data_IF_193353716527
#
_entry.id   IF_193353716527
#
_cell.length_a   1.000
_cell.length_b   1.000
_cell.length_c   1.000
_cell.angle_alpha   90.00
_cell.angle_beta   90.00
_cell.angle_gamma   90.00
#
_symmetry.space_group_name_H-M   'P 1'
#
loop_
_entity.id
_entity.type
_entity.pdbx_description
1 polymer ?
#
# COMPACT_ATOMS: atom_id res chain seq x y z
N UNK A 1 38.53 7.39 7.38
CA UNK A 1 37.07 7.41 7.43
C UNK A 1 36.55 6.95 8.27
N UNK A 2 35.66 7.10 9.00
CA UNK A 2 35.16 6.81 10.15
C UNK A 2 33.84 5.68 9.57
N UNK A 3 33.68 4.39 10.20
CA UNK A 3 32.48 3.76 10.20
C UNK A 3 31.34 4.16 10.28
N UNK A 4 30.03 4.17 9.96
CA UNK A 4 28.76 4.89 9.78
C UNK A 4 27.38 3.94 9.36
N UNK A 5 26.26 3.57 10.61
CA UNK A 5 25.45 2.75 10.44
C UNK A 5 24.40 3.20 10.14
N UNK A 6 23.56 3.43 8.81
CA UNK A 6 22.68 3.96 8.39
C UNK A 6 21.18 3.03 8.00
N UNK A 7 20.45 3.34 9.04
CA UNK A 7 18.69 3.13 8.46
C UNK A 7 18.56 3.91 7.65
N UNK A 8 17.57 3.33 6.94
CA UNK A 8 16.74 3.86 5.96
C UNK A 8 15.44 3.54 6.03
N UNK A 9 14.81 4.57 6.41
CA UNK A 9 13.16 4.12 6.85
C UNK A 9 11.96 5.32 6.53
N UNK A 10 10.84 4.91 5.82
CA UNK A 10 9.72 5.92 5.77
C UNK A 10 8.31 4.89 5.44
N UNK A 11 7.44 5.66 5.05
CA UNK A 11 6.31 4.99 4.71
C UNK A 11 5.98 4.42 3.35
N UNK A 12 5.56 3.00 3.09
CA UNK A 12 5.73 2.26 1.71
C UNK A 12 5.28 3.40 0.90
N UNK A 13 6.12 3.30 -0.07
CA UNK A 13 5.58 3.93 -1.56
C UNK A 13 6.45 5.15 -1.09
N UNK A 14 7.03 5.56 -0.44
CA UNK A 14 7.46 6.76 0.02
C UNK A 14 9.00 7.60 -1.03
N UNK A 15 8.85 6.03 -1.85
CA UNK A 15 10.13 6.17 -2.53
C UNK A 15 11.22 5.91 -2.15
N UNK A 16 11.33 5.03 -0.87
CA UNK A 16 12.54 4.81 -0.12
C UNK A 16 13.66 3.40 -0.63
N UNK A 17 12.85 2.71 -1.65
CA UNK A 17 13.75 1.60 -2.60
C UNK A 17 14.56 1.98 -3.49
N UNK A 18 13.94 3.29 -4.15
CA UNK A 18 14.54 3.90 -5.30
C UNK A 18 15.68 4.68 -4.66
N UNK A 19 15.69 5.49 -3.39
CA UNK A 19 16.98 6.18 -2.99
C UNK A 19 17.89 5.25 -2.48
N UNK A 20 17.27 3.78 -1.82
CA UNK A 20 18.74 2.93 -1.40
C UNK A 20 18.95 2.64 -3.07
N UNK A 21 18.93 2.52 -4.03
CA UNK A 21 19.38 1.89 -5.26
C UNK A 21 20.40 3.28 -5.96
N UNK A 22 19.82 4.49 -5.91
CA UNK A 22 20.92 5.56 -5.97
C UNK A 22 21.90 5.92 -5.25
N UNK A 23 21.72 5.48 -3.88
CA UNK A 23 23.17 5.62 -2.81
C UNK A 23 24.06 4.76 -3.38
N UNK A 24 23.47 3.30 -3.00
CA UNK A 24 24.06 2.07 -3.47
C UNK A 24 24.52 1.60 -4.32
N UNK A 25 24.21 1.80 -5.65
CA UNK A 25 24.24 1.61 -7.04
C UNK A 25 23.89 -0.46 -6.91
N UNK A 26 24.76 -1.18 -7.83
CA UNK A 26 25.06 -2.54 -8.11
C UNK A 26 25.56 -3.12 -6.48
N UNK A 27 25.78 -3.02 -5.86
CA UNK A 27 26.49 -3.12 -4.39
C UNK A 27 25.88 -3.73 -3.27
N UNK A 28 24.72 -4.19 -3.83
CA UNK A 28 23.64 -5.14 -2.32
C UNK A 28 23.98 -6.16 -2.32
N UNK A 29 23.71 -6.51 -0.76
CA UNK A 29 23.13 -8.02 -0.11
C UNK A 29 22.21 -7.84 0.58
N UNK A 30 20.90 -9.32 -0.36
CA UNK A 30 20.29 -9.86 0.08
C UNK A 30 19.86 -10.51 1.43
N UNK A 31 19.59 -10.46 2.14
CA UNK A 31 19.38 -11.64 3.01
C UNK A 31 17.83 -12.03 3.81
N UNK A 32 17.66 -12.70 4.71
CA UNK A 32 16.60 -12.19 5.42
C UNK A 32 16.87 -11.34 6.76
N UNK A 33 15.71 -10.78 7.52
CA UNK A 33 16.14 -10.48 8.67
C UNK A 33 15.65 -11.70 9.36
N UNK A 34 16.36 -11.86 11.08
CA UNK A 34 16.85 -12.81 11.47
C UNK A 34 15.20 -13.88 11.93
N UNK A 35 14.65 -14.99 11.80
CA UNK A 35 13.97 -15.47 12.07
C UNK A 35 12.68 -15.12 11.73
N UNK A 36 12.52 -14.61 10.46
CA UNK A 36 11.54 -14.24 9.98
C UNK A 36 11.82 -14.32 8.15
N UNK A 37 10.82 -14.50 7.27
CA UNK A 37 10.60 -13.86 5.45
C UNK A 37 11.32 -13.06 5.11
N UNK A 38 10.72 -11.93 5.64
CA UNK A 38 11.03 -10.60 5.27
C UNK A 38 12.58 -10.33 4.79
N UNK A 39 12.96 -9.65 3.38
CA UNK A 39 13.89 -9.09 3.47
C UNK A 39 14.62 -8.39 3.81
N UNK A 40 15.65 -8.46 4.15
CA UNK A 40 16.68 -7.73 4.44
C UNK A 40 17.51 -6.97 3.66
N UNK A 41 17.74 -5.61 2.99
CA UNK A 41 18.85 -5.51 2.28
C UNK A 41 19.69 -4.29 3.12
N UNK A 42 21.25 -4.65 2.50
CA UNK A 42 22.16 -3.84 2.70
C UNK A 42 22.85 -3.68 1.79
N UNK A 43 23.71 -1.99 1.88
CA UNK A 43 24.54 -1.69 0.65
C UNK A 43 26.01 -0.64 1.40
N UNK A 44 26.66 -0.65 0.52
CA UNK A 44 27.40 0.47 1.61
C UNK A 44 27.68 1.46 0.13
N UNK A 45 27.73 2.70 0.89
CA UNK A 45 28.09 4.31 -0.30
C UNK A 45 29.28 4.91 0.63
N UNK A 46 29.69 6.07 0.12
CA UNK A 46 31.00 6.68 0.66
C UNK A 46 30.86 8.07 0.59
N UNK A 47 30.49 8.82 1.57
CA UNK A 47 30.66 9.67 1.74
C UNK A 47 31.89 10.69 1.79
N UNK A 48 32.53 11.81 1.68
CA UNK A 48 33.78 12.61 2.00
C UNK A 48 34.32 12.17 3.16
N UNK A 49 33.13 12.02 4.33
CA UNK A 49 33.81 12.05 6.11
C UNK A 49 33.88 10.31 6.65
N UNK A 50 32.96 9.36 5.69
CA UNK A 50 32.13 8.43 6.15
C UNK A 50 32.14 7.11 5.27
N UNK A 51 32.66 6.11 5.89
CA UNK A 51 32.50 4.92 4.67
C UNK A 51 30.79 4.27 5.22
N UNK A 52 29.67 4.69 4.54
CA UNK A 52 28.51 4.01 5.30
C UNK A 52 27.86 2.82 4.98
N UNK A 53 27.64 2.72 5.81
CA UNK A 53 26.14 0.63 5.52
C UNK A 53 25.18 1.53 5.73
N UNK A 54 24.71 1.00 4.59
CA UNK A 54 23.22 1.36 4.42
C UNK A 54 22.02 -0.02 4.74
N UNK A 55 21.44 0.42 5.93
CA UNK A 55 20.26 -0.81 5.83
C UNK A 55 19.39 -0.66 5.65
N UNK A 56 18.47 -1.12 4.55
CA UNK A 56 16.79 -0.90 4.34
C UNK A 56 16.18 -1.81 5.02
N UNK A 57 15.57 -1.20 6.04
CA UNK A 57 13.93 -1.11 6.83
C UNK A 57 12.92 -1.20 6.00
N UNK A 58 11.99 -2.50 6.93
CA UNK A 58 10.53 -1.78 6.58
C UNK A 58 9.71 -1.18 6.28
N UNK A 59 9.06 -1.19 5.40
CA UNK A 59 8.48 0.15 4.87
C UNK A 59 7.40 0.22 6.23
N UNK A 60 7.21 1.17 7.03
CA UNK A 60 6.07 1.28 8.35
C UNK A 60 5.79 2.93 7.98
N UNK A 61 4.41 2.56 8.88
CA UNK A 61 3.53 3.93 9.20
C UNK A 61 4.02 4.58 10.20
N UNK A 62 4.28 3.45 11.05
CA UNK A 62 3.91 3.66 12.77
C UNK A 62 5.12 3.09 13.51
N UNK A 63 5.92 3.45 14.66
CA UNK A 63 6.61 2.28 15.35
C UNK A 63 5.89 1.73 16.30
N UNK A 64 4.83 1.91 16.83
CA UNK A 64 3.64 1.52 17.96
C UNK A 64 3.25 0.30 17.47
N UNK A 65 3.14 -0.94 18.83
CA UNK A 65 2.74 -1.99 18.43
C UNK A 65 2.33 -2.88 18.98
N UNK A 66 0.78 -1.89 19.35
CA UNK A 66 -0.55 -1.90 20.04
C UNK A 66 -1.13 -3.26 20.43
N UNK A 67 -1.10 -3.78 19.06
CA UNK A 67 -2.10 -5.04 19.07
C UNK A 67 -1.10 -6.09 18.58
N UNK A 68 -1.41 -7.20 18.75
CA UNK A 68 -0.65 -8.61 18.31
C UNK A 68 -1.39 -8.66 16.87
N UNK A 69 -1.54 -8.35 16.13
CA UNK A 69 -1.89 -8.00 14.25
C UNK A 69 -0.79 -6.78 14.07
N UNK A 70 0.28 -6.23 14.88
CA UNK A 70 1.18 -5.01 14.36
C UNK A 70 1.87 -5.69 13.22
N UNK A 71 1.77 -5.47 12.11
CA UNK A 71 2.67 -5.78 10.41
C UNK A 71 3.90 -6.43 11.42
N UNK A 72 4.25 -7.28 10.90
CA UNK A 72 5.81 -7.59 10.82
C UNK A 72 6.73 -6.67 10.79
N UNK A 73 6.48 -6.00 9.67
CA UNK A 73 6.99 -4.80 9.21
C UNK A 73 7.81 -3.76 10.29
N UNK A 74 6.85 -3.35 10.69
CA UNK A 74 6.66 -2.49 12.19
C UNK A 74 7.54 -3.15 13.58
N UNK A 75 7.24 -4.29 13.70
CA UNK A 75 8.10 -5.19 14.62
C UNK A 75 9.22 -5.18 14.35
N UNK A 76 9.94 -5.43 13.17
CA UNK A 76 11.41 -5.71 12.69
C UNK A 76 11.99 -3.98 12.56
N UNK A 77 11.04 -3.34 12.43
CA UNK A 77 12.06 -2.12 11.93
C UNK A 77 12.22 -1.55 13.55
N UNK A 78 11.04 -1.28 14.40
CA UNK A 78 11.15 -0.99 16.03
C UNK A 78 12.19 -1.21 16.95
N UNK A 79 12.24 -3.15 16.22
CA UNK A 79 13.46 -3.77 17.27
C UNK A 79 14.98 -3.73 16.57
N UNK A 80 15.03 -3.49 15.41
CA UNK A 80 16.56 -2.82 14.66
C UNK A 80 16.92 -1.64 15.14
N UNK A 81 15.91 -0.64 15.30
CA UNK A 81 15.90 0.56 15.70
C UNK A 81 16.48 0.44 17.43
N UNK A 82 15.61 -0.14 17.78
CA UNK A 82 15.94 -0.22 19.69
C UNK A 82 17.10 -0.98 19.78
N UNK A 83 18.03 -2.03 18.69
CA UNK A 83 19.10 -2.57 19.16
C UNK A 83 20.28 -1.45 19.48
N UNK A 84 20.55 -0.18 18.98
CA UNK A 84 20.77 0.41 18.95
C UNK A 84 22.22 0.32 17.75
N UNK A 85 22.06 -0.61 16.80
CA UNK A 85 22.72 -0.81 15.86
C UNK A 85 23.00 0.22 14.74
N UNK A 86 22.01 1.02 14.78
CA UNK A 86 22.05 2.35 14.05
C UNK A 86 22.51 3.42 14.40
N UNK A 87 23.34 4.30 14.15
CA UNK A 87 23.94 5.35 14.41
C UNK A 87 23.26 6.47 14.31
N UNK A 88 22.53 6.40 12.65
CA UNK A 88 21.61 7.68 12.00
C UNK A 88 20.46 7.10 11.23
N UNK A 89 19.31 7.88 11.15
CA UNK A 89 18.45 7.32 10.50
C UNK A 89 17.91 8.83 9.34
N UNK A 90 17.69 7.54 8.32
CA UNK A 90 16.90 8.41 7.42
C UNK A 90 15.59 8.27 7.09
N UNK A 91 14.89 9.03 6.92
CA UNK A 91 13.64 8.50 7.07
C UNK A 91 13.03 9.74 5.66
N UNK A 92 12.86 8.65 4.52
CA UNK A 92 12.00 9.17 3.73
C UNK A 92 10.56 9.59 3.60
N UNK A 93 10.25 10.57 3.46
CA UNK A 93 9.12 11.51 3.32
C UNK A 93 8.78 12.00 2.17
N UNK A 94 7.29 11.38 2.07
CA UNK A 94 6.67 11.93 0.64
C UNK A 94 5.80 13.37 0.72
N UNK A 95 6.71 14.28 -0.02
CA UNK A 95 6.15 15.45 -0.21
C UNK A 95 4.53 15.64 0.08
N UNK A 96 4.21 14.63 -1.12
CA UNK A 96 3.33 15.38 -1.69
C UNK A 96 1.78 15.45 -0.39
N UNK A 97 2.17 13.94 0.48
CA UNK A 97 1.55 13.28 1.51
C UNK A 97 2.13 13.87 2.85
N UNK A 98 2.54 14.43 3.05
CA UNK A 98 3.78 15.17 4.35
C UNK A 98 2.69 14.89 5.05
N UNK A 99 1.59 15.36 5.61
CA UNK A 99 1.08 14.92 6.93
C UNK A 99 1.14 13.79 7.73
N UNK A 100 0.74 12.90 6.53
CA UNK A 100 1.01 11.46 6.68
C UNK A 100 1.75 10.70 6.96
N UNK A 101 2.96 11.43 6.63
CA UNK A 101 4.86 10.90 6.68
C UNK A 101 5.22 11.30 7.55
N UNK A 102 4.91 12.72 8.08
CA UNK A 102 5.40 13.10 9.72
C UNK A 102 5.06 12.07 10.83
N UNK A 103 4.19 11.33 10.79
CA UNK A 103 3.65 10.70 12.01
C UNK A 103 4.95 9.78 12.27
N UNK A 104 5.70 9.28 11.26
CA UNK A 104 6.73 8.15 11.59
C UNK A 104 7.90 9.19 12.14
N UNK A 105 7.55 10.20 11.46
CA UNK A 105 8.80 11.20 11.57
C UNK A 105 8.64 11.65 13.26
N UNK A 106 7.69 12.55 13.53
CA UNK A 106 7.43 12.79 15.12
C UNK A 106 8.10 11.36 15.92
N UNK A 107 8.01 10.29 15.45
CA UNK A 107 7.49 9.22 16.75
C UNK A 107 9.40 9.10 16.87
N UNK A 108 9.84 8.75 15.64
CA UNK A 108 11.60 9.04 15.23
C UNK A 108 12.07 9.95 16.10
N UNK A 109 11.88 11.11 16.28
CA UNK A 109 12.10 12.32 17.06
C UNK A 109 12.08 12.53 18.39
N UNK A 110 10.74 11.65 18.74
CA UNK A 110 10.82 11.71 20.13
C UNK A 110 11.41 10.47 20.43
N UNK A 111 11.95 9.66 20.14
CA UNK A 111 12.80 8.38 20.69
C UNK A 111 14.18 9.17 20.45
N UNK A 112 14.09 10.15 20.20
CA UNK A 112 15.94 10.84 20.72
C UNK A 112 17.20 10.62 19.65
N UNK A 113 16.36 9.31 18.78
CA UNK A 113 17.97 8.90 17.58
C UNK A 113 18.17 9.84 16.25
N UNK A 114 19.07 10.17 16.26
CA UNK A 114 19.76 10.59 15.11
C UNK A 114 19.35 10.36 13.83
N UNK A 115 18.22 11.66 13.28
CA UNK A 115 17.62 11.73 11.95
C UNK A 115 17.87 12.92 11.11
N UNK A 116 17.86 12.20 9.98
CA UNK A 116 17.80 13.28 8.42
C UNK A 116 16.42 13.15 7.78
N UNK A 117 15.80 14.04 7.70
CA UNK A 117 14.56 13.72 6.64
C UNK A 117 14.90 13.49 5.38
N UNK A 118 14.85 12.73 4.72
CA UNK A 118 14.81 12.80 3.39
C UNK A 118 13.16 12.90 2.29
N UNK A 119 12.43 14.43 1.87
CA UNK A 119 11.69 14.97 1.60
C UNK A 119 11.76 14.71 0.27
N UNK A 120 11.21 13.44 -0.22
CA UNK A 120 10.96 13.01 -1.60
C UNK A 120 9.90 13.69 -2.14
N UNK A 121 9.82 13.26 -3.88
CA UNK A 121 8.56 13.54 -4.34
C UNK A 121 8.15 15.07 -4.88
N UNK A 122 9.31 15.81 -4.59
CA UNK A 122 8.97 17.13 -4.24
C UNK A 122 8.50 17.99 -5.90
N UNK A 123 8.84 16.79 -6.72
CA UNK A 123 8.04 17.15 -8.24
C UNK A 123 6.50 17.40 -8.54
N UNK A 124 5.95 15.78 -7.44
CA UNK A 124 4.76 15.28 -7.62
C UNK A 124 3.84 16.82 -6.61
N UNK A 125 4.62 17.28 -5.64
CA UNK A 125 4.04 18.11 -4.40
C UNK A 125 4.20 19.57 -5.25
N UNK A 126 5.07 19.92 -6.25
CA UNK A 126 5.09 20.87 -6.89
C UNK A 126 4.49 20.99 -8.13
N UNK A 127 3.81 19.62 -8.59
CA UNK A 127 2.60 19.45 -9.64
C UNK A 127 1.46 19.78 -9.16
N UNK A 128 1.35 19.35 -7.64
CA UNK A 128 -0.03 19.75 -6.86
C UNK A 128 -0.26 20.87 -6.45
N UNK A 129 0.55 21.59 -6.68
CA UNK A 129 0.64 23.01 -6.45
C UNK A 129 0.98 23.58 -4.78
N UNK A 130 1.52 22.57 -4.33
CA UNK A 130 2.28 22.90 -2.55
C UNK A 130 3.43 22.78 -2.76
N UNK A 131 3.74 24.06 -1.74
CA UNK A 131 5.14 25.06 -1.91
C UNK A 131 5.42 24.40 -0.58
N UNK A 132 6.75 23.72 -0.13
CA UNK A 132 6.76 23.62 1.20
C UNK A 132 8.36 24.00 1.72
N UNK A 133 7.81 24.99 3.00
CA UNK A 133 9.23 25.90 3.64
C UNK A 133 10.31 24.44 3.83
N UNK A 134 10.74 24.49 3.63
CA UNK A 134 11.90 23.29 3.99
C UNK A 134 12.88 23.44 4.96
N UNK A 135 13.41 25.18 5.44
CA UNK A 135 14.19 25.63 6.47
C UNK A 135 13.26 25.61 7.51
N UNK A 136 11.92 26.16 7.67
CA UNK A 136 10.87 25.85 8.35
C UNK A 136 10.76 24.79 9.36
N UNK A 137 10.45 23.72 8.13
CA UNK A 137 10.32 22.15 8.59
C UNK A 137 11.23 21.88 9.13
N UNK A 138 12.61 21.73 8.70
CA UNK A 138 13.79 21.20 9.92
C UNK A 138 13.73 22.18 10.72
N UNK A 139 13.53 23.53 11.06
CA UNK A 139 13.61 24.18 12.52
C UNK A 139 12.29 23.45 12.93
N UNK A 140 11.05 23.06 13.20
CA UNK A 140 9.77 22.34 13.59
C UNK A 140 10.45 21.07 13.97
N UNK A 141 11.19 20.21 13.41
CA UNK A 141 11.74 18.88 13.03
C UNK A 141 12.75 18.77 14.33
N UNK A 142 13.22 19.89 14.41
CA UNK A 142 14.92 19.66 15.25
C UNK A 142 16.23 18.84 14.29
N UNK A 143 15.67 18.56 13.21
CA UNK A 143 16.85 18.07 12.43
C UNK A 143 17.02 18.50 11.06
N UNK A 144 17.77 17.92 10.00
CA UNK A 144 18.25 18.46 9.22
C UNK A 144 16.89 17.77 7.73
N UNK A 145 16.87 18.46 6.79
CA UNK A 145 15.60 18.39 5.86
C UNK A 145 15.66 18.02 4.82
N UNK A 146 16.27 17.40 4.00
CA UNK A 146 17.20 17.67 2.36
C UNK A 146 16.07 17.25 1.45
N UNK A 147 15.85 18.40 0.41
CA UNK A 147 14.77 18.11 -0.80
C UNK A 147 15.30 17.11 -1.67
N UNK A 148 14.92 16.11 -2.07
CA UNK A 148 14.68 15.27 -3.01
C UNK A 148 13.59 14.71 -4.31
N UNK A 149 14.14 14.48 -5.57
CA UNK A 149 13.76 13.83 -6.39
C UNK A 149 14.53 12.65 -6.67
N UNK A 150 14.11 11.29 -6.16
CA UNK A 150 14.62 9.92 -6.00
C UNK A 150 15.31 9.35 -7.38
N UNK A 151 13.62 9.60 -8.22
CA UNK A 151 13.69 8.80 -9.45
C UNK A 151 14.86 9.83 -10.25
N UNK A 152 15.38 10.63 -10.02
CA UNK A 152 16.45 11.79 -10.85
C UNK A 152 17.68 12.05 -10.52
N UNK A 153 18.04 11.38 -9.39
CA UNK A 153 18.71 11.64 -8.32
C UNK A 153 19.57 13.11 -8.22
N UNK A 154 18.33 13.68 -7.72
CA UNK A 154 18.51 15.19 -7.60
C UNK A 154 18.68 15.13 -5.59
N UNK A 155 19.23 15.89 -5.42
CA UNK A 155 19.48 16.16 -3.60
C UNK A 155 20.22 14.86 -3.34
N UNK A 156 21.19 14.10 -3.82
CA UNK A 156 21.76 12.78 -3.55
C UNK A 156 22.75 13.11 -3.11
N UNK A 157 23.23 14.37 -3.49
CA UNK A 157 25.11 15.21 -2.91
C UNK A 157 24.52 16.00 -1.99
N UNK A 158 23.76 16.44 -1.51
CA UNK A 158 23.06 17.28 -0.40
C UNK A 158 22.90 16.46 0.52
N UNK A 159 22.05 15.28 0.63
CA UNK A 159 21.89 13.89 1.09
C UNK A 159 23.27 13.84 2.51
N UNK A 160 24.24 13.28 0.95
CA UNK A 160 25.26 13.05 1.40
C UNK A 160 26.30 14.01 2.38
N UNK A 161 26.15 15.39 2.09
CA UNK A 161 26.44 16.35 2.60
C UNK A 161 25.92 16.63 3.84
N UNK A 162 24.61 16.53 3.91
CA UNK A 162 23.99 16.16 5.46
C UNK A 162 24.45 15.17 6.43
N UNK A 163 24.93 14.13 5.65
CA UNK A 163 25.23 13.21 6.60
C UNK A 163 26.77 13.55 7.46
N UNK A 164 27.04 13.53 6.46
CA UNK A 164 28.31 14.40 6.39
C UNK A 164 28.65 15.37 7.92
N UNK A 165 27.85 16.69 8.02
CA UNK A 165 27.79 17.78 8.95
C UNK A 165 26.61 17.38 10.16
N UNK A 166 26.52 16.43 10.21
CA UNK A 166 25.05 15.86 11.00
C UNK A 166 25.93 16.31 12.77
N UNK A 167 25.32 17.34 13.66
CA UNK A 167 25.88 16.98 14.79
C UNK A 167 25.06 16.04 16.15
N UNK A 168 25.68 15.28 16.63
CA UNK A 168 24.97 14.64 17.08
C UNK A 168 25.37 14.90 18.81
N UNK A 169 24.67 14.48 20.01
CA UNK A 169 23.64 14.18 19.58
C UNK A 169 22.34 15.36 19.47
N UNK A 170 21.18 14.62 18.80
CA UNK A 170 20.40 15.31 18.53
C UNK A 170 18.67 15.55 19.51
N UNK A 171 18.82 16.68 19.88
CA UNK A 171 17.55 16.50 21.16
C UNK A 171 16.60 16.26 20.81
N UNK A 172 15.69 15.03 21.25
CA UNK A 172 14.25 14.74 21.26
C UNK A 172 13.19 15.56 21.47
N UNK A 173 12.65 15.29 20.10
CA UNK A 173 11.13 16.27 19.58
C UNK A 173 10.09 16.39 20.72
N UNK A 174 9.80 17.06 21.39
CA UNK A 174 8.83 17.48 22.79
C UNK A 174 7.57 17.49 21.93
N UNK A 175 6.50 16.72 22.14
CA UNK A 175 5.29 16.92 21.69
C UNK A 175 4.40 17.92 23.36
N UNK A 176 3.36 18.04 23.02
CA UNK A 176 2.74 18.33 24.09
C UNK A 176 1.55 17.18 24.51
N UNK A 177 1.46 17.05 25.37
CA UNK A 177 0.13 15.82 25.95
C UNK A 177 -0.54 16.84 26.53
N UNK A 178 -2.05 15.52 26.75
CA UNK A 178 -2.46 16.27 28.06
C UNK A 178 -1.86 15.92 29.24
N UNK A 179 -2.55 16.81 29.86
CA UNK A 179 -1.47 16.82 31.53
C UNK A 179 -1.98 15.34 32.10
N UNK A 180 -2.76 14.56 32.16
CA UNK A 180 -3.15 13.00 32.76
C UNK A 180 -1.78 12.59 32.40
N UNK A 181 -1.90 12.50 30.66
CA UNK A 181 -0.89 11.53 29.79
C UNK A 181 0.80 12.26 31.18
N UNK A 182 0.83 13.76 30.76
CA UNK A 182 2.38 13.68 31.32
C UNK A 182 2.46 13.45 32.80
N UNK A 183 1.50 13.58 33.73
CA UNK A 183 1.49 13.05 34.74
C UNK A 183 2.05 11.17 35.10
N UNK A 184 1.27 10.87 34.21
CA UNK A 184 1.85 9.19 34.24
C UNK A 184 3.34 9.08 33.52
N UNK A 185 3.33 9.73 32.73
CA UNK A 185 4.54 9.45 32.24
C UNK A 185 6.18 9.85 33.23
N UNK A 186 5.57 10.95 34.07
CA UNK A 186 6.42 11.28 34.98
C UNK A 186 6.82 10.58 36.19
N UNK A 187 5.14 9.99 36.61
CA UNK A 187 5.16 8.62 37.57
C UNK A 187 6.30 7.32 36.98
N UNK A 188 5.79 7.03 35.86
CA UNK A 188 7.09 6.00 35.66
C UNK A 188 8.11 6.49 35.55
N UNK A 189 8.64 7.59 34.83
CA UNK A 189 9.94 7.78 35.15
C UNK A 189 10.99 8.31 36.07
N UNK A 190 9.73 8.62 37.29
CA UNK A 190 10.51 8.42 39.07
C UNK A 190 10.76 6.97 39.19
N UNK A 191 9.62 6.15 39.29
CA UNK A 191 9.55 4.55 39.31
C UNK A 191 10.89 4.07 38.54
N UNK A 192 11.21 4.07 37.96
CA UNK A 192 12.23 3.61 36.98
C UNK A 192 13.78 3.47 37.71
N UNK A 193 14.07 2.71 37.30
CA UNK A 193 15.37 1.99 37.95
C UNK A 193 16.57 2.90 36.70
N UNK A 194 17.27 3.51 37.51
CA UNK A 194 18.05 3.96 35.85
C UNK A 194 19.09 3.30 35.31
N UNK A 195 18.56 3.16 34.10
CA UNK A 195 19.07 1.67 32.79
C UNK A 195 19.75 2.52 31.55
N UNK A 196 21.11 2.11 31.39
CA UNK A 196 21.05 2.69 30.54
C UNK A 196 20.19 2.51 28.79
N UNK A 197 19.45 3.40 28.42
CA UNK A 197 19.14 2.71 27.37
C UNK A 197 19.65 3.90 26.19
N UNK A 198 19.67 3.30 24.47
CA UNK A 198 19.77 4.36 23.19
C UNK A 198 18.82 4.85 23.38
N UNK A 199 17.62 4.78 23.57
CA UNK A 199 16.36 5.09 23.30
C UNK A 199 15.90 6.25 24.49
N UNK A 200 15.03 7.26 24.10
CA UNK A 200 14.52 8.46 24.85
C UNK A 200 14.09 7.70 26.05
N UNK A 201 13.69 8.02 27.41
CA UNK A 201 13.35 7.45 28.86
C UNK A 201 11.44 7.74 28.39
N UNK A 202 11.68 9.17 28.19
CA UNK A 202 10.06 9.10 28.24
C UNK A 202 9.26 8.68 26.64
N UNK A 203 9.67 8.37 25.47
CA UNK A 203 9.20 7.75 24.57
C UNK A 203 8.77 6.44 24.97
N UNK A 204 9.74 5.69 25.86
CA UNK A 204 9.64 4.10 26.31
C UNK A 204 8.33 4.29 27.31
N UNK A 205 8.02 5.12 27.76
CA UNK A 205 6.87 5.68 28.95
C UNK A 205 5.81 5.54 28.04
N UNK A 206 5.66 6.78 26.86
CA UNK A 206 4.57 6.49 25.96
C UNK A 206 4.28 5.53 25.04
N UNK A 207 5.14 4.60 25.01
CA UNK A 207 4.65 3.04 24.39
C UNK A 207 4.16 2.27 25.57
N UNK A 208 4.47 2.23 26.60
CA UNK A 208 3.80 1.60 28.03
C UNK A 208 2.67 2.26 27.57
N UNK A 209 2.35 3.39 28.15
CA UNK A 209 0.70 4.07 28.25
C UNK A 209 0.00 3.81 26.80
N UNK A 210 0.02 3.64 25.87
CA UNK A 210 -0.35 3.31 24.72
C UNK A 210 -0.60 1.73 24.53
N UNK A 211 0.23 1.06 25.60
CA UNK A 211 -0.07 -0.40 25.73
C UNK A 211 0.99 -1.17 24.52
N UNK A 212 1.96 -0.97 24.13
CA UNK A 212 2.96 -1.44 23.57
C UNK A 212 3.66 -2.50 24.11
N UNK A 213 3.00 -3.64 23.21
CA UNK A 213 3.57 -4.99 23.92
C UNK A 213 5.05 -5.17 24.10
N UNK A 214 5.60 -4.74 23.21
CA UNK A 214 7.51 -5.04 22.48
C UNK A 214 7.94 -3.85 23.29
N UNK A 215 8.12 -2.96 23.69
CA UNK A 215 8.57 -1.47 24.01
C UNK A 215 8.18 -1.57 25.47
N UNK A 216 6.98 -1.27 25.85
CA UNK A 216 6.51 -1.15 27.33
C UNK A 216 7.36 -1.42 28.49
N UNK A 217 7.44 -2.95 27.88
CA UNK A 217 8.36 -3.74 29.14
C UNK A 217 10.14 -3.35 29.03
N UNK A 218 10.76 -2.84 28.12
CA UNK A 218 11.98 -2.47 27.85
C UNK A 218 12.59 -0.88 29.26
N UNK A 219 10.77 -0.36 29.98
CA UNK A 219 10.99 0.09 30.94
C UNK A 219 11.47 -0.30 32.44
N UNK A 220 11.71 -1.96 32.41
CA UNK A 220 11.94 -2.60 33.70
C UNK A 220 10.95 -2.21 34.81
N UNK A 221 9.41 -1.68 34.52
CA UNK A 221 8.72 -1.88 35.84
C UNK A 221 7.74 -3.30 35.62
N UNK A 222 7.24 -3.55 36.90
CA UNK A 222 6.05 -4.68 36.57
C UNK A 222 4.86 -4.07 35.76
N UNK A 223 4.05 -5.60 35.60
CA UNK A 223 3.15 -5.01 34.74
C UNK A 223 1.63 -4.47 35.67
N UNK A 224 2.06 -4.12 36.64
CA UNK A 224 0.66 -4.05 37.28
C UNK A 224 0.74 -2.35 37.47
N UNK A 225 2.19 -2.08 37.99
CA UNK A 225 2.62 -0.64 37.38
C UNK A 225 2.18 0.01 36.04
N UNK A 226 2.45 -0.47 34.79
CA UNK A 226 2.22 -0.29 33.53
C UNK A 226 0.51 0.19 33.87
N UNK A 227 -0.16 -1.25 34.09
CA UNK A 227 -1.52 -0.95 34.11
C UNK A 227 -2.59 -0.33 35.13
N UNK A 228 -1.41 0.09 36.53
CA UNK A 228 -2.17 1.29 37.18
C UNK A 228 -1.85 2.78 36.22
N UNK A 229 -0.44 2.85 35.61
CA UNK A 229 -0.39 4.03 35.00
C UNK A 229 -0.90 4.64 33.87
N UNK A 230 -1.51 3.45 33.28
CA UNK A 230 -2.54 3.64 32.01
C UNK A 230 -4.08 4.23 32.44
N UNK A 231 -4.83 3.00 33.59
CA UNK A 231 -5.85 4.06 34.21
C UNK A 231 -6.16 4.87 34.48
N UNK A 232 -4.89 5.64 35.64
CA UNK A 232 -4.23 6.90 35.57
C UNK A 232 -4.58 7.89 34.25
N UNK A 233 -4.29 7.76 33.40
CA UNK A 233 -4.58 8.31 32.19
C UNK A 233 -6.03 8.90 31.10
N UNK A 234 -6.94 7.52 31.42
CA UNK A 234 -8.19 7.48 31.09
C UNK A 234 -8.80 6.55 30.72
N UNK A 235 -9.95 6.54 29.88
CA UNK A 235 -10.70 5.65 29.21
C UNK A 235 -9.83 5.01 27.97
N UNK A 236 -8.96 6.33 27.13
CA UNK A 236 -8.14 5.91 25.76
C UNK A 236 -7.63 6.61 25.98
N UNK A 237 -6.14 6.17 26.59
CA UNK A 237 -4.65 6.58 26.33
C UNK A 237 -4.26 6.86 25.34
N UNK A 238 -3.97 5.75 24.41
CA UNK A 238 -3.33 5.08 23.09
C UNK A 238 -4.23 6.78 22.00
N UNK A 239 -5.44 6.61 22.08
CA UNK A 239 -6.09 7.97 21.27
C UNK A 239 -5.93 9.09 21.53
N UNK A 240 -5.12 9.55 22.91
CA UNK A 240 -5.03 10.51 23.73
C UNK A 240 -3.62 11.18 22.97
N UNK A 241 -2.82 10.14 22.70
CA UNK A 241 -1.26 9.94 22.75
C UNK A 241 -1.47 10.79 20.67
N UNK A 242 -2.40 9.22 20.20
CA UNK A 242 -2.31 9.53 18.33
C UNK A 242 -2.40 11.38 18.36
N UNK A 243 -4.23 11.58 18.73
CA UNK A 243 -4.45 12.67 18.67
C UNK A 243 -3.61 14.21 19.07
N UNK A 244 -2.61 14.09 20.12
CA UNK A 244 -1.71 15.30 20.21
C UNK A 244 -0.62 15.19 19.09
N UNK A 245 -0.01 13.91 18.78
CA UNK A 245 1.03 13.60 17.50
C UNK A 245 0.55 14.24 16.33
N UNK A 246 -0.80 13.90 16.22
CA UNK A 246 -1.80 14.40 14.81
C UNK A 246 -1.52 16.33 14.69
N UNK A 247 -1.91 16.86 16.16
CA UNK A 247 -2.50 17.99 16.65
C UNK A 247 -1.32 18.99 16.05
N UNK A 248 -0.05 18.41 17.02
CA UNK A 248 1.54 18.85 16.49
C UNK A 248 1.79 18.98 14.36
N UNK A 249 1.98 17.47 14.32
CA UNK A 249 1.61 17.50 12.84
C UNK A 249 1.01 18.68 12.04
N UNK A 250 -0.15 18.68 12.16
CA UNK A 250 -1.21 19.90 11.53
C UNK A 250 -1.01 21.23 11.95
N UNK A 251 -0.30 21.66 13.51
CA UNK A 251 0.31 22.44 13.33
C UNK A 251 1.59 23.05 12.45
N UNK A 252 2.51 22.01 12.34
CA UNK A 252 3.64 22.02 11.69
C UNK A 252 3.21 22.31 10.30
N UNK A 253 2.37 20.95 9.46
CA UNK A 253 2.05 21.11 8.08
C UNK A 253 1.67 22.81 7.92
N UNK A 254 0.27 23.64 8.87
CA UNK A 254 -0.47 24.38 8.51
C UNK A 254 0.87 26.23 8.20
N UNK A 255 1.62 25.50 8.99
CA UNK A 255 2.88 26.77 8.69
C UNK A 255 4.17 26.69 8.38
N UNK A 256 4.37 25.31 7.31
CA UNK A 256 5.39 25.24 6.36
C UNK A 256 4.50 24.78 4.97
N UNK A 257 3.22 24.27 5.04
CA UNK A 257 2.92 24.22 3.83
C UNK A 257 2.13 25.11 3.02
N UNK A 258 2.40 25.79 1.93
CA UNK A 258 1.81 27.12 1.06
C UNK A 258 0.86 26.38 0.21
N UNK A 259 -0.40 25.94 0.54
CA UNK A 259 -1.38 25.65 -0.96
C UNK A 259 -1.57 26.90 -1.87
N UNK A 260 -0.99 27.26 -2.64
CA UNK A 260 -1.17 28.64 -3.59
C UNK A 260 -2.86 27.95 -4.37
N UNK A 261 -3.91 28.14 -3.91
CA UNK A 261 -5.11 28.04 -3.77
C UNK A 261 -5.08 27.07 -5.20
N UNK A 262 -4.90 26.14 -4.51
CA UNK A 262 -5.23 25.27 -5.98
C UNK A 262 -7.12 25.42 -5.64
N UNK A 263 -7.77 26.38 -6.60
CA UNK A 263 -9.21 26.31 -7.10
C UNK A 263 -9.63 24.95 -6.97
N UNK A 264 -10.08 23.69 -5.47
CA UNK A 264 -10.45 22.73 -6.00
C UNK A 264 -11.33 22.42 -6.62
N UNK A 265 -11.07 21.75 -8.11
CA UNK A 265 -11.48 21.62 -9.19
C UNK A 265 -12.93 21.40 -8.84
N UNK A 266 -13.99 22.60 -9.52
CA UNK A 266 -14.83 22.78 -9.37
C UNK A 266 -15.56 21.31 -9.16
N UNK A 267 -15.67 20.87 -10.30
CA UNK A 267 -16.05 20.28 -11.18
C UNK A 267 -15.10 18.21 -10.42
N UNK A 268 -14.55 18.46 -9.85
CA UNK A 268 -14.06 17.35 -8.50
C UNK A 268 -14.78 17.29 -7.61
N UNK A 269 -14.57 18.03 -6.90
CA UNK A 269 -15.79 18.32 -5.52
C UNK A 269 -17.15 18.05 -6.19
N UNK A 270 -17.50 18.89 -6.88
CA UNK A 270 -18.99 18.39 -7.30
C UNK A 270 -19.24 16.80 -7.87
N UNK A 271 -18.09 16.42 -8.10
CA UNK A 271 -18.30 15.11 -8.87
C UNK A 271 -18.22 14.29 -7.40
N UNK A 272 -17.37 14.25 -6.81
CA UNK A 272 -16.90 13.80 -5.36
C UNK A 272 -19.02 13.94 -4.39
N UNK A 273 -19.24 14.87 -4.31
CA UNK A 273 -20.25 14.89 -3.75
C UNK A 273 -21.44 13.86 -4.08
N UNK A 274 -21.37 14.29 -5.88
CA UNK A 274 -23.01 13.61 -6.60
C UNK A 274 -22.65 11.99 -5.86
N UNK A 275 -20.91 11.88 -6.38
CA UNK A 275 -20.98 9.97 -5.93
C UNK A 275 -20.66 9.77 -4.88
N UNK A 276 -19.95 10.32 -3.75
CA UNK A 276 -20.30 9.71 -2.44
C UNK A 276 -21.61 9.92 -1.79
N UNK A 277 -22.37 10.43 -2.40
CA UNK A 277 -23.65 10.75 -1.67
C UNK A 277 -23.92 9.16 -1.75
N UNK A 278 -24.94 8.63 -0.40
CA UNK A 278 -25.17 8.17 0.08
C UNK A 278 -26.63 6.91 -0.63
N UNK A 279 -27.20 7.82 -1.27
CA UNK A 279 -28.18 7.20 -2.69
C UNK A 279 -28.14 7.16 -3.40
N UNK A 280 -27.38 8.22 -4.01
CA UNK A 280 -27.12 8.37 -6.00
C UNK A 280 -25.41 7.45 -5.87
N UNK A 281 -24.67 6.90 -5.03
CA UNK A 281 -23.35 6.21 -4.99
C UNK A 281 -23.72 5.58 -5.88
N UNK A 282 -24.41 3.89 -5.53
CA UNK A 282 -24.81 2.95 -5.59
C UNK A 282 -25.91 2.80 -6.80
N UNK A 283 -26.31 3.74 -7.38
CA UNK A 283 -27.14 3.62 -8.85
C UNK A 283 -25.79 4.29 -9.62
N UNK A 284 -24.78 5.11 -9.43
CA UNK A 284 -24.07 5.45 -10.25
C UNK A 284 -23.12 4.90 -10.36
N UNK A 285 -22.16 4.12 -9.48
CA UNK A 285 -21.59 2.87 -9.69
C UNK A 285 -22.24 1.39 -10.36
N UNK A 286 -23.49 1.52 -10.35
CA UNK A 286 -24.18 0.64 -11.17
C UNK A 286 -24.07 0.89 -12.61
N UNK A 287 -24.14 2.11 -12.57
CA UNK A 287 -23.97 2.77 -14.16
C UNK A 287 -22.76 3.14 -14.35
N UNK A 288 -21.54 3.29 -14.14
CA UNK A 288 -20.50 3.15 -14.34
C UNK A 288 -19.92 1.71 -14.64
N UNK A 289 -20.08 0.70 -13.60
CA UNK A 289 -20.23 -0.35 -14.10
C UNK A 289 -20.78 -1.41 -15.39
N UNK A 290 -21.93 -0.76 -15.44
CA UNK A 290 -23.06 -1.09 -16.57
C UNK A 290 -22.19 -0.52 -18.41
N UNK A 291 -21.71 0.46 -18.55
CA UNK A 291 -21.12 1.50 -19.66
C UNK A 291 -19.72 0.51 -19.54
N UNK A 292 -19.33 0.29 -18.10
CA UNK A 292 -17.84 -0.72 -18.63
C UNK A 292 -18.15 -1.49 -19.67
N UNK A 293 -18.83 -2.55 -18.99
CA UNK A 293 -19.08 -3.75 -19.54
C UNK A 293 -19.90 -3.57 -20.86
N UNK A 294 -21.01 -2.72 -21.10
CA UNK A 294 -21.02 -2.48 -22.38
C UNK A 294 -20.03 -1.77 -23.59
N UNK A 295 -19.14 -1.14 -23.02
CA UNK A 295 -18.05 -0.74 -23.89
C UNK A 295 -17.00 -1.97 -24.41
N UNK A 296 -16.97 -2.72 -23.08
CA UNK A 296 -15.80 -4.00 -23.29
C UNK A 296 -16.68 -5.09 -23.96
N UNK A 297 -17.71 -5.05 -24.35
CA UNK A 297 -18.49 -6.07 -24.69
C UNK A 297 -18.40 -5.64 -25.91
N UNK A 298 -19.50 -4.71 -26.33
CA UNK A 298 -19.76 -4.42 -27.78
C UNK A 298 -18.13 -3.71 -28.52
N UNK A 299 -17.05 -2.85 -27.79
CA UNK A 299 -15.74 -3.05 -28.82
C UNK A 299 -15.52 -4.38 -29.10
N UNK A 300 -14.99 -4.63 -27.91
CA UNK A 300 -14.49 -5.99 -27.73
C UNK A 300 -15.01 -7.23 -28.75
N UNK A 301 -16.35 -7.16 -29.14
CA UNK A 301 -17.04 -7.93 -29.59
C UNK A 301 -16.94 -7.82 -31.36
N UNK A 302 -16.91 -6.05 -31.59
CA UNK A 302 -16.58 -6.34 -32.85
C UNK A 302 -15.33 -6.16 -33.63
N UNK A 303 -14.15 -6.43 -32.50
CA UNK A 303 -12.66 -6.64 -32.55
C UNK A 303 -12.98 -8.32 -32.66
N UNK A 304 -13.56 -9.53 -32.48
CA UNK A 304 -13.38 -10.50 -32.01
C UNK A 304 -13.50 -11.24 -33.21
N UNK A 305 -14.26 -10.95 -34.51
CA UNK A 305 -14.52 -11.85 -36.27
C UNK A 305 -12.67 -11.57 -36.71
N UNK A 306 -11.99 -10.27 -36.45
CA UNK A 306 -10.81 -10.22 -37.14
C UNK A 306 -9.63 -11.25 -36.72
N UNK A 307 -10.12 -11.15 -34.91
CA UNK A 307 -8.87 -11.99 -33.95
C UNK A 307 -9.22 -13.46 -35.01
N UNK A 308 -10.58 -13.95 -34.76
CA UNK A 308 -10.81 -15.38 -35.41
C UNK A 308 -10.63 -16.20 -36.93
N UNK A 309 -11.04 -14.99 -37.57
CA UNK A 309 -10.14 -14.82 -39.03
C UNK A 309 -9.20 -15.26 -38.93
N UNK A 310 -8.25 -14.02 -38.40
CA UNK A 310 -6.66 -14.13 -38.55
C UNK A 310 -5.99 -15.41 -37.96
N UNK A 311 -6.62 -15.36 -36.75
CA UNK A 311 -6.33 -16.96 -35.76
C UNK A 311 -6.53 -18.31 -36.64
N UNK A 312 -7.77 -18.52 -37.03
CA UNK A 312 -7.92 -19.68 -38.14
C UNK A 312 -6.84 -19.70 -39.34
N UNK A 313 -6.84 -18.63 -39.96
CA UNK A 313 -5.80 -18.21 -41.11
C UNK A 313 -4.50 -19.04 -40.90
N UNK A 314 -4.08 -18.55 -39.49
CA UNK A 314 -2.44 -18.91 -38.98
C UNK A 314 -2.67 -20.25 -38.35
N UNK A 315 -3.05 -21.02 -37.57
CA UNK A 315 -3.07 -21.93 -36.51
C UNK A 315 -4.07 -23.14 -36.72
N UNK A 316 -5.28 -22.62 -37.65
CA UNK A 316 -5.70 -23.86 -38.49
C UNK A 316 -5.61 -24.23 -39.93
N UNK A 317 -5.42 -23.23 -41.06
CA UNK A 317 -5.42 -23.60 -42.68
C UNK A 317 -3.92 -23.53 -42.55
N UNK A 318 -3.23 -22.67 -41.54
CA UNK A 318 -1.33 -22.72 -42.15
C UNK A 318 -0.89 -23.84 -41.44
N UNK A 319 -1.45 -24.74 -40.17
CA UNK A 319 -0.64 -25.88 -39.96
C UNK A 319 -1.43 -27.01 -40.66
N UNK A 320 -2.59 -27.15 -41.20
CA UNK A 320 -2.82 -27.82 -42.36
C UNK A 320 -2.14 -27.74 -44.05
N UNK A 321 -2.20 -26.45 -43.99
CA UNK A 321 -0.99 -26.02 -45.39
C UNK A 321 0.17 -27.26 -45.47
N UNK A 322 1.20 -26.77 -44.06
CA UNK A 322 2.19 -27.50 -43.63
C UNK A 322 2.13 -28.72 -43.24
N UNK A 323 1.50 -29.45 -43.09
CA UNK A 323 0.88 -30.81 -42.79
C UNK A 323 1.31 -31.51 -44.23
N UNK A 324 0.19 -30.59 -45.11
CA UNK A 324 0.18 -31.37 -46.30
C UNK A 324 2.09 -31.48 -47.01
N UNK A 325 2.54 -30.08 -47.07
CA UNK A 325 3.93 -29.91 -47.96
C UNK A 325 4.92 -30.68 -46.97
N UNK A 326 4.95 -31.03 -45.89
CA UNK A 326 5.81 -32.19 -45.23
C UNK A 326 5.44 -33.50 -45.15
N UNK A 327 4.38 -33.97 -46.13
CA UNK A 327 3.82 -35.25 -46.04
C UNK A 327 3.39 -36.09 -45.00
N UNK A 328 3.03 -35.41 -43.97
CA UNK A 328 1.99 -35.71 -42.85
C UNK A 328 1.20 -36.84 -42.77
N UNK A 329 0.95 -37.63 -42.03
CA UNK A 329 -0.38 -38.23 -41.89
C UNK A 329 -1.35 -37.74 -41.55
N UNK A 330 -2.52 -38.02 -42.26
CA UNK A 330 -3.88 -37.51 -42.25
C UNK A 330 -4.67 -36.99 -40.23
N UNK A 331 -4.11 -38.29 -40.10
CA UNK A 331 -4.84 -37.96 -38.50
C UNK A 331 -3.99 -37.27 -37.88
N UNK A 332 -2.26 -37.27 -37.84
CA UNK A 332 -1.52 -36.44 -37.24
C UNK A 332 -2.10 -34.66 -37.69
N UNK A 333 -1.74 -34.45 -38.97
CA UNK A 333 -2.39 -33.03 -39.14
C UNK A 333 -3.61 -32.82 -38.89
N UNK A 334 -4.60 -33.44 -38.97
CA UNK A 334 -5.89 -33.09 -38.03
C UNK A 334 -5.95 -32.91 -36.44
N UNK A 335 -4.91 -33.71 -36.09
CA UNK A 335 -4.91 -33.39 -34.40
C UNK A 335 -4.20 -32.10 -34.28
N UNK A 336 -3.48 -31.83 -35.07
CA UNK A 336 -2.40 -30.61 -34.71
C UNK A 336 -2.96 -29.43 -35.10
N UNK A 337 -3.79 -29.58 -36.10
CA UNK A 337 -4.73 -27.99 -36.79
C UNK A 337 -5.62 -27.91 -36.25
N UNK A 338 -6.80 -29.13 -35.95
CA UNK A 338 -8.00 -29.00 -35.07
C UNK A 338 -8.00 -28.94 -34.10
N UNK A 339 -7.10 -29.50 -33.69
CA UNK A 339 -6.78 -29.75 -31.62
C UNK A 339 -5.90 -28.88 -31.31
N UNK A 340 -4.59 -28.79 -31.53
CA UNK A 340 -4.04 -27.48 -31.34
C UNK A 340 -4.57 -26.08 -31.94
N UNK A 341 -4.47 -25.90 -33.10
CA UNK A 341 -5.16 -24.76 -33.74
C UNK A 341 -6.29 -24.59 -33.27
N UNK A 342 -7.24 -25.14 -33.10
CA UNK A 342 -8.57 -24.79 -33.15
C UNK A 342 -8.34 -24.53 -31.64
N UNK A 343 -7.90 -25.15 -30.71
CA UNK A 343 -7.81 -24.81 -29.22
C UNK A 343 -7.13 -23.02 -28.78
N UNK A 344 -6.18 -22.82 -29.92
CA UNK A 344 -5.58 -21.52 -30.01
C UNK A 344 -7.07 -21.00 -30.37
N UNK A 345 -7.61 -21.02 -31.68
CA UNK A 345 -8.36 -19.92 -32.12
C UNK A 345 -9.82 -19.92 -31.30
N UNK A 346 -9.91 -20.75 -30.27
CA UNK A 346 -10.95 -20.52 -29.29
C UNK A 346 -10.77 -19.12 -28.56
N UNK A 347 -9.28 -19.19 -27.75
CA UNK A 347 -9.27 -18.38 -26.86
C UNK A 347 -8.87 -16.90 -27.63
N UNK A 348 -8.02 -17.22 -28.34
CA UNK A 348 -7.55 -16.39 -29.25
C UNK A 348 -8.33 -14.64 -29.79
N UNK A 349 -9.52 -15.55 -30.06
CA UNK A 349 -10.73 -13.53 -30.32
C UNK A 349 -11.45 -13.04 -29.00
N UNK A 350 -10.62 -13.89 -27.72
CA UNK A 350 -11.80 -13.26 -26.27
C UNK A 350 -10.56 -12.29 -25.92
N UNK A 351 -9.29 -12.57 -26.45
CA UNK A 351 -8.11 -11.53 -26.33
C UNK A 351 -8.57 -10.05 -25.72
N UNK A 352 -9.36 -9.29 -27.34
CA UNK A 352 -10.01 -7.77 -27.32
C UNK A 352 -10.51 -7.48 -26.59
N UNK A 353 -11.63 -8.29 -26.00
CA UNK A 353 -12.93 -8.23 -24.66
C UNK A 353 -12.05 -7.76 -23.57
N UNK A 354 -11.31 -8.71 -23.47
CA UNK A 354 -10.49 -8.98 -21.58
C UNK A 354 -9.37 -8.18 -21.69
N UNK A 355 -8.76 -7.40 -22.85
CA UNK A 355 -8.12 -6.42 -23.02
C UNK A 355 -9.06 -4.74 -22.54
N UNK A 356 -9.85 -5.17 -23.17
CA UNK A 356 -10.29 -3.71 -22.99
C UNK A 356 -10.81 -3.78 -21.26
N UNK A 357 -11.50 -4.68 -21.38
CA UNK A 357 -12.18 -4.87 -19.89
C UNK A 357 -11.24 -4.61 -18.93
N UNK A 358 -9.32 -4.68 -18.99
CA UNK A 358 -8.66 -4.64 -17.91
C UNK A 358 -8.15 -2.87 -18.29
N UNK A 359 -7.92 -2.39 -19.44
CA UNK A 359 -8.16 -0.98 -19.83
C UNK A 359 -9.25 -0.18 -19.08
N UNK A 360 -10.58 -0.50 -19.20
CA UNK A 360 -11.07 0.35 -18.35
C UNK A 360 -11.38 0.31 -16.75
N UNK A 361 -10.61 -0.91 -16.19
CA UNK A 361 -10.52 -1.26 -14.84
C UNK A 361 -9.14 -0.76 -14.66
N UNK A 362 -8.49 -0.18 -14.84
CA UNK A 362 -7.45 0.08 -14.93
C UNK A 362 -7.59 1.84 -15.19
N UNK A 363 -7.89 2.33 -15.95
CA UNK A 363 -8.24 3.80 -15.97
C UNK A 363 -9.66 3.98 -14.50
N UNK A 364 -10.52 3.34 -14.21
CA UNK A 364 -11.55 3.39 -13.25
C UNK A 364 -10.52 3.59 -11.85
N UNK A 365 -9.25 2.35 -11.94
CA UNK A 365 -8.25 2.55 -10.61
C UNK A 365 -7.36 4.05 -10.42
N UNK A 366 -6.80 4.12 -11.78
CA UNK A 366 -6.13 5.06 -12.00
C UNK A 366 -7.33 6.45 -11.68
N UNK A 367 -8.41 6.77 -11.75
CA UNK A 367 -8.94 7.47 -12.00
C UNK A 367 -9.41 8.15 -9.84
N UNK A 368 -9.00 7.08 -9.17
CA UNK A 368 -9.85 6.84 -8.16
C UNK A 368 -11.15 6.48 -7.63
N UNK A 369 -11.68 6.49 -8.90
CA UNK A 369 -12.98 6.24 -8.33
C UNK A 369 -13.40 4.73 -7.84
N UNK A 370 -12.47 3.33 -8.02
CA UNK A 370 -12.91 2.81 -6.78
C UNK A 370 -12.62 2.63 -5.64
N UNK A 371 -11.71 3.64 -4.99
CA UNK A 371 -11.65 4.04 -3.34
C UNK A 371 -13.22 4.26 -2.64
N UNK A 372 -13.33 5.74 -3.52
CA UNK A 372 -14.74 5.93 -3.82
C UNK A 372 -16.33 5.09 -3.89
N UNK A 373 -15.89 4.41 -4.48
CA UNK A 373 -16.71 3.07 -4.52
C UNK A 373 -16.91 2.25 -3.59
N UNK A 374 -15.47 2.25 -3.38
CA UNK A 374 -15.38 1.00 -1.93
C UNK A 374 -15.84 1.89 -0.69
N UNK A 375 -15.77 2.83 -0.35
CA UNK A 375 -16.03 3.74 0.77
C UNK A 375 -18.01 3.93 0.62
N UNK A 376 -18.45 4.13 -0.29
CA UNK A 376 -20.02 4.16 -0.18
C UNK A 376 -20.57 2.62 0.04
N UNK A 377 -19.75 1.48 -0.19
CA UNK A 377 -20.32 -0.10 -0.38
C UNK A 377 -19.47 -0.34 1.11
N UNK A 378 -18.92 0.56 2.13
CA UNK A 378 -18.41 -0.26 3.20
C UNK A 378 -19.08 -0.77 4.04
N UNK A 379 -20.08 -0.10 4.62
CA UNK A 379 -21.22 -0.56 5.91
C UNK A 379 -22.00 -1.80 4.89
N UNK A 380 -22.45 -2.09 3.84
CA UNK A 380 -22.51 -3.42 3.56
C UNK A 380 -21.65 -4.33 3.77
N UNK A 381 -20.37 -4.24 3.32
CA UNK A 381 -19.46 -5.18 3.04
C UNK A 381 -19.30 -5.58 4.64
N UNK A 382 -18.96 -4.57 5.42
CA UNK A 382 -18.70 -4.49 6.87
C UNK A 382 -20.09 -5.81 7.59
N UNK A 383 -21.12 -5.53 7.05
CA UNK A 383 -22.74 -6.65 7.88
C UNK A 383 -22.24 -8.03 7.29
N UNK A 384 -20.94 -8.12 6.03
CA UNK A 384 -20.77 -9.43 5.69
C UNK A 384 -19.56 -9.97 6.36
N UNK A 385 -19.08 -9.31 7.04
CA UNK A 385 -17.57 -9.46 7.66
C UNK A 385 -16.35 -8.80 6.29
N UNK A 386 -16.40 -8.07 5.63
CA UNK A 386 -15.78 -8.13 4.70
C UNK A 386 -15.35 -6.57 4.72
N UNK A 387 -14.42 -6.16 4.51
CA UNK A 387 -13.79 -4.78 4.27
C UNK A 387 -14.59 -3.54 2.83
N UNK A 388 -15.18 -2.84 2.71
CA UNK A 388 -15.46 -2.02 1.62
C UNK A 388 -14.92 -2.37 0.33
N UNK A 389 -13.36 -2.59 0.36
CA UNK A 389 -12.31 -2.73 -0.44
C UNK A 389 -12.63 -3.71 -1.34
N UNK A 390 -12.82 -4.82 -1.06
CA UNK A 390 -13.29 -6.21 -1.14
C UNK A 390 -14.61 -6.25 -2.28
N UNK A 391 -15.53 -4.91 -2.16
CA UNK A 391 -16.79 -5.53 -2.95
C UNK A 391 -16.23 -4.93 -4.49
N UNK A 392 -15.67 -4.47 -4.86
CA UNK A 392 -14.88 -4.38 -6.29
C UNK A 392 -15.01 -5.43 -7.28
N UNK A 393 -13.43 -6.37 -6.38
CA UNK A 393 -13.11 -7.39 -7.29
C UNK A 393 -14.25 -8.72 -7.05
N UNK A 394 -15.27 -8.30 -6.15
CA UNK A 394 -16.32 -9.58 -6.49
C UNK A 394 -17.76 -8.87 -7.07
N UNK A 395 -17.62 -7.65 -7.67
CA UNK A 395 -18.80 -7.20 -8.59
C UNK A 395 -18.19 -7.47 -10.11
N UNK A 396 -16.77 -6.98 -10.12
CA UNK A 396 -16.18 -7.45 -11.36
C UNK A 396 -16.23 -9.06 -11.33
N UNK A 397 -16.04 -9.82 -10.52
CA UNK A 397 -16.08 -11.15 -10.84
C UNK A 397 -17.32 -11.57 -11.73
N UNK A 398 -18.81 -11.13 -11.41
CA UNK A 398 -19.90 -11.18 -12.12
C UNK A 398 -19.33 -10.33 -13.32
N UNK A 399 -18.37 -9.74 -14.34
CA UNK A 399 -17.96 -9.81 -15.50
C UNK A 399 -16.71 -10.82 -15.94
N UNK A 400 -15.76 -11.33 -15.00
CA UNK A 400 -14.76 -11.67 -15.34
C UNK A 400 -14.01 -11.99 -13.90
N UNK A 401 -13.72 -13.59 -13.50
CA UNK A 401 -12.91 -13.99 -12.45
C UNK A 401 -11.46 -13.54 -12.68
N UNK A 402 -10.93 -13.31 -13.61
CA UNK A 402 -9.34 -13.21 -13.86
C UNK A 402 -9.08 -11.81 -13.44
N UNK A 403 -9.72 -10.16 -13.69
CA UNK A 403 -9.31 -9.34 -12.79
C UNK A 403 -10.12 -9.54 -11.66
N UNK A 404 -11.09 -10.01 -11.02
CA UNK A 404 -11.21 -10.14 -9.82
C UNK A 404 -10.58 -10.81 -8.59
N UNK A 405 -10.02 -12.14 -9.10
CA UNK A 405 -8.99 -12.50 -8.18
C UNK A 405 -7.36 -11.47 -7.96
N UNK A 406 -7.38 -10.93 -9.33
CA UNK A 406 -5.77 -9.70 -9.12
C UNK A 406 -6.29 -8.76 -8.95
N UNK A 407 -7.52 -8.18 -8.65
CA UNK A 407 -8.21 -6.90 -7.85
C UNK A 407 -7.88 -7.18 -6.58
N UNK A 408 -8.07 -8.53 -5.87
CA UNK A 408 -8.01 -9.11 -4.62
C UNK A 408 -6.72 -8.62 -3.88
N UNK A 409 -5.56 -8.46 -4.93
CA UNK A 409 -4.08 -8.28 -4.30
C UNK A 409 -4.05 -6.81 -3.52
N UNK A 410 -4.88 -5.95 -3.72
CA UNK A 410 -5.10 -4.95 -3.40
C UNK A 410 -5.74 -5.38 -1.97
N UNK A 411 -6.12 -5.83 -1.35
CA UNK A 411 -6.73 -5.94 0.18
C UNK A 411 -5.33 -6.08 1.33
N UNK A 412 -5.51 -5.12 2.18
CA UNK A 412 -4.02 -5.07 2.90
C UNK A 412 -3.81 -6.57 3.99
N UNK A 413 -5.28 -7.13 4.60
CA UNK A 413 -5.43 -8.20 5.24
C UNK A 413 -5.75 -9.46 5.20
N UNK A 414 -4.47 -10.35 4.52
CA UNK A 414 -4.22 -11.75 3.99
C UNK A 414 -5.52 -12.57 4.33
N UNK A 415 -6.18 -12.76 5.59
CA UNK A 415 -7.55 -13.20 5.53
C UNK A 415 -8.59 -12.84 4.60
N UNK A 416 -8.63 -11.60 4.64
CA UNK A 416 -9.91 -10.64 3.56
C UNK A 416 -9.52 -11.06 1.74
N UNK A 417 -7.52 -11.40 1.71
CA UNK A 417 -7.97 -11.40 0.39
C UNK A 417 -8.27 -13.23 -0.29
N UNK A 418 -8.03 -13.82 1.00
CA UNK A 418 -8.23 -15.02 0.34
C UNK A 418 -9.90 -15.74 0.44
N UNK A 419 -10.31 -14.96 0.91
CA UNK A 419 -11.55 -14.59 1.40
C UNK A 419 -12.73 -14.52 0.14
N UNK A 420 -11.94 -12.94 -0.48
CA UNK A 420 -12.60 -12.52 -1.97
C UNK A 420 -11.82 -13.52 -3.17
N UNK A 421 -10.66 -13.66 -2.56
CA UNK A 421 -10.14 -15.13 -4.18
C UNK A 421 -11.50 -16.04 -3.87
N UNK A 422 -11.64 -16.92 -2.62
CA UNK A 422 -12.57 -17.71 -2.32
C UNK A 422 -13.36 -17.37 -3.28
N UNK A 423 -14.00 -16.38 -3.11
CA UNK A 423 -15.96 -15.97 -3.03
C UNK A 423 -15.29 -15.78 -4.72
N UNK A 424 -14.58 -15.03 -5.09
CA UNK A 424 -14.85 -14.86 -6.96
C UNK A 424 -14.98 -16.13 -7.89
N UNK A 425 -14.46 -17.10 -7.83
CA UNK A 425 -15.06 -18.22 -8.54
C UNK A 425 -16.49 -18.54 -8.15
N UNK A 426 -17.62 -18.42 -7.57
CA UNK A 426 -18.99 -18.47 -7.15
C UNK A 426 -19.71 -17.40 -7.81
N UNK A 427 -18.93 -16.14 -8.11
CA UNK A 427 -19.63 -14.69 -9.47
C UNK A 427 -19.62 -15.73 -10.45
N UNK A 428 -20.90 -15.40 -10.87
CA UNK A 428 -21.14 -16.23 -12.50
C UNK A 428 -20.94 -15.24 -13.24
N UNK A 429 -19.93 -15.45 -14.24
CA UNK A 429 -20.06 -14.12 -15.87
C UNK A 429 -20.82 -14.79 -16.44
N UNK A 430 -21.08 -13.62 -17.85
CA UNK A 430 -21.79 -14.44 -18.76
C UNK A 430 -21.41 -15.22 -19.53
N UNK A 431 -20.25 -16.20 -19.19
CA UNK A 431 -19.70 -17.10 -20.33
C UNK A 431 -20.47 -18.45 -19.42
N UNK A 432 -20.18 -18.50 -18.22
CA UNK A 432 -20.91 -19.16 -17.29
C UNK A 432 -22.35 -19.38 -17.56
N UNK A 433 -22.47 -18.32 -17.27
CA UNK A 433 -24.67 -18.31 -17.65
C UNK A 433 -24.92 -19.05 -18.84
N UNK A 434 -23.85 -18.25 -20.17
CA UNK A 434 -24.29 -19.37 -21.04
C UNK A 434 -23.96 -20.87 -21.25
N UNK A 435 -22.57 -21.42 -20.81
CA UNK A 435 -22.79 -23.02 -20.29
C UNK A 435 -24.15 -23.36 -19.40
N UNK A 436 -24.64 -22.76 -18.57
CA UNK A 436 -25.66 -23.38 -17.79
C UNK A 436 -27.00 -23.03 -18.31
N UNK A 437 -26.95 -22.20 -19.37
CA UNK A 437 -28.16 -22.30 -20.40
C UNK A 437 -28.11 -23.40 -21.43
N UNK A 438 -27.20 -23.82 -21.66
CA UNK A 438 -26.98 -25.05 -22.81
C UNK A 438 -27.54 -26.06 -22.00
N UNK A 439 -26.84 -26.03 -21.11
CA UNK A 439 -26.90 -27.85 -20.06
C UNK A 439 -28.36 -27.93 -19.62
N UNK A 440 -28.75 -26.07 -18.90
CA UNK A 440 -30.27 -26.94 -18.62
C UNK A 440 -31.08 -26.66 -19.33
N UNK A 441 -31.36 -26.85 -21.10
CA UNK A 441 -31.61 -26.93 -21.97
C UNK A 441 -31.55 -28.24 -22.28
N UNK A 442 -30.49 -28.67 -22.20
CA UNK A 442 -30.49 -29.84 -22.51
C UNK A 442 -31.09 -31.11 -22.17
N UNK A 443 -30.62 -30.53 -20.54
CA UNK A 443 -30.89 -31.70 -19.31
C UNK A 443 -32.50 -31.89 -18.96
N UNK A 444 -33.07 -30.55 -18.72
CA UNK A 444 -34.21 -30.06 -18.09
C UNK A 444 -35.34 -29.20 -18.97
N UNK A 445 -35.05 -29.17 -20.19
CA UNK A 445 -36.04 -28.87 -20.68
C UNK A 445 -36.79 -27.37 -20.59
N UNK A 446 -37.77 -27.60 -20.70
CA UNK A 446 -38.83 -26.59 -20.27
C UNK A 446 -38.59 -25.73 -18.56
N UNK A 447 -38.15 -27.04 -18.04
CA UNK A 447 -37.89 -26.47 -16.19
C UNK A 447 -36.52 -25.58 -16.17
N UNK A 448 -35.65 -25.80 -17.37
CA UNK A 448 -34.01 -25.23 -17.24
C UNK A 448 -33.72 -24.02 -16.67
N UNK A 449 -34.69 -22.83 -16.61
CA UNK A 449 -35.11 -21.59 -16.38
C UNK A 449 -35.32 -21.04 -14.93
N UNK A 450 -35.77 -22.16 -14.60
CA UNK A 450 -35.95 -22.85 -13.02
C UNK A 450 -35.04 -23.27 -11.91
N UNK A 451 -34.28 -23.60 -12.51
CA UNK A 451 -32.84 -24.87 -12.06
C UNK A 451 -32.09 -23.54 -12.07
N UNK A 452 -31.42 -22.85 -13.28
CA UNK A 452 -30.59 -21.90 -13.76
C UNK A 452 -30.81 -21.13 -12.41
N UNK A 453 -32.38 -20.30 -12.15
CA UNK A 453 -32.51 -19.58 -11.59
C UNK A 453 -32.35 -19.59 -9.87
N UNK A 454 -32.19 -21.15 -9.25
CA UNK A 454 -32.15 -21.53 -8.17
C UNK A 454 -31.07 -21.62 -7.68
N UNK A 455 -30.13 -22.25 -8.90
CA UNK A 455 -28.50 -22.19 -8.72
C UNK A 455 -28.02 -20.75 -8.39
N UNK A 456 -28.35 -19.42 -8.87
CA UNK A 456 -27.82 -18.56 -8.61
C UNK A 456 -28.06 -18.01 -7.35
N UNK A 457 -29.41 -18.18 -6.80
CA UNK A 457 -30.48 -18.11 -5.44
C UNK A 457 -29.46 -19.05 -4.19
N UNK A 458 -28.93 -20.09 -4.42
CA UNK A 458 -28.02 -20.97 -3.72
C UNK A 458 -26.44 -19.99 -3.29
#
# INVERSE_FOLDING_TARGET
MTALTLGLIGNPNSGKTTLFNQLTGSRQRVGNWAGVTVERKEGAFHTVRHAVRLVDLPGTYSLTSVSAQASLDEQIACRYIASGEVDVLVNVVDAANLERNLYLTVQLREMGIPCIVALNMLDIARSQRIRIDIDGLARRLGCPVVPLVSTRADGIDELKAAIDSLQLPQAALAVDYPPAIQAQVGYLLETRAPAASAIEPRWLALQALEGDIFNGPALGLPPATLEQARRGCGEEPELAIVDARYRLIGEICAAVCDHQQAQPHRLTQWLDRVVLNRWLGLPIFLLVMYLMFFFAINIGGALQPIFDKGSSAIFIDGIQWLGIRFGLPDWLTVFLAQGIGGGVNTVLPLVPQIGLMYLFLSLLEDSGYMARAAFVMDRLMQALGLPGKSFVPLIVGFGCNVPSIMGARTLDAQRERLITIMMAPFMSCGARLAIFAVFAGAFFGQGGALVIFSLYLL
#
